data_IF_379973097436
#
_entry.id   IF_379973097436
#
_cell.length_a   1.000
_cell.length_b   1.000
_cell.length_c   1.000
_cell.angle_alpha   90.00
_cell.angle_beta   90.00
_cell.angle_gamma   90.00
#
_symmetry.space_group_name_H-M   'P 1'
#
loop_
_entity.id
_entity.type
_entity.pdbx_description
1 polymer ?
2 non-polymer ?
3 non-polymer ?
4 non-polymer ?
5 water ?
#
# COMPACT_ATOMS: atom_id res chain seq x y z
N UNK A 2 -24.62 -22.48 1.44
CA UNK A 2 -23.42 -21.61 1.32
C UNK A 2 -22.57 -21.95 0.08
N UNK A 3 -21.75 -20.98 -0.35
CA UNK A 3 -20.93 -21.05 -1.55
C UNK A 3 -19.68 -21.89 -1.27
N UNK A 4 -19.32 -22.80 -2.17
CA UNK A 4 -18.16 -23.65 -1.94
C UNK A 4 -16.89 -22.80 -2.04
N UNK A 5 -15.79 -23.33 -1.49
CA UNK A 5 -14.53 -22.62 -1.65
C UNK A 5 -14.04 -22.80 -3.10
N UNK A 6 -14.38 -23.94 -3.73
CA UNK A 6 -14.09 -24.11 -5.15
C UNK A 6 -14.72 -22.96 -5.94
N UNK A 7 -15.96 -22.59 -5.59
CA UNK A 7 -16.60 -21.50 -6.30
C UNK A 7 -15.96 -20.12 -5.98
N UNK A 8 -15.68 -19.84 -4.70
CA UNK A 8 -14.97 -18.61 -4.35
C UNK A 8 -13.65 -18.49 -5.10
N UNK A 9 -12.86 -19.60 -5.14
CA UNK A 9 -11.57 -19.59 -5.80
C UNK A 9 -11.76 -19.32 -7.27
N UNK A 10 -12.75 -19.98 -7.84
CA UNK A 10 -13.00 -19.75 -9.27
C UNK A 10 -13.41 -18.30 -9.57
N UNK A 11 -14.35 -17.74 -8.81
CA UNK A 11 -14.80 -16.37 -9.03
C UNK A 11 -13.63 -15.39 -8.93
N UNK A 12 -12.79 -15.50 -7.89
CA UNK A 12 -11.74 -14.52 -7.69
C UNK A 12 -10.65 -14.67 -8.77
N UNK A 13 -10.28 -15.91 -9.11
CA UNK A 13 -9.42 -16.12 -10.25
C UNK A 13 -10.00 -15.39 -11.47
N UNK A 14 -11.35 -15.45 -11.64
CA UNK A 14 -11.91 -14.91 -12.86
C UNK A 14 -11.77 -13.38 -12.89
N UNK A 15 -11.72 -12.72 -11.73
CA UNK A 15 -11.63 -11.26 -11.73
C UNK A 15 -10.29 -10.83 -12.31
N UNK A 16 -9.24 -11.61 -12.03
CA UNK A 16 -7.91 -11.33 -12.54
C UNK A 16 -7.80 -11.71 -14.01
N UNK A 17 -8.40 -12.87 -14.35
CA UNK A 17 -8.44 -13.35 -15.72
C UNK A 17 -9.13 -12.31 -16.61
N UNK A 18 -10.29 -11.80 -16.16
CA UNK A 18 -11.07 -10.85 -16.94
C UNK A 18 -10.33 -9.51 -17.10
N UNK A 19 -9.45 -9.13 -16.16
CA UNK A 19 -8.69 -7.89 -16.33
C UNK A 19 -7.47 -8.17 -17.21
N UNK A 20 -7.35 -9.39 -17.70
CA UNK A 20 -6.18 -9.79 -18.47
C UNK A 20 -4.88 -9.43 -17.74
N UNK A 21 -4.82 -9.69 -16.45
CA UNK A 21 -3.56 -9.53 -15.75
C UNK A 21 -3.18 -10.86 -15.09
N UNK A 22 -2.05 -10.87 -14.38
CA UNK A 22 -1.71 -11.93 -13.46
C UNK A 22 -1.56 -11.30 -12.08
N UNK A 23 -2.19 -11.91 -11.08
CA UNK A 23 -2.15 -11.33 -9.75
C UNK A 23 -2.63 -12.29 -8.67
N UNK A 24 -2.49 -11.84 -7.42
CA UNK A 24 -2.92 -12.58 -6.25
C UNK A 24 -3.50 -11.57 -5.27
N UNK A 25 -4.53 -11.98 -4.52
CA UNK A 25 -4.95 -11.20 -3.37
C UNK A 25 -4.84 -12.10 -2.13
N UNK A 26 -4.08 -11.64 -1.13
CA UNK A 26 -3.96 -12.37 0.14
C UNK A 26 -4.92 -11.72 1.15
N UNK A 27 -5.70 -12.54 1.85
CA UNK A 27 -6.62 -12.11 2.89
C UNK A 27 -6.18 -12.74 4.21
N UNK A 28 -6.20 -11.94 5.27
CA UNK A 28 -5.87 -12.47 6.58
C UNK A 28 -7.07 -12.35 7.51
N UNK A 29 -7.53 -13.49 8.06
CA UNK A 29 -8.59 -13.52 9.06
C UNK A 29 -8.00 -14.05 10.35
N UNK A 30 -7.83 -13.15 11.32
CA UNK A 30 -7.11 -13.50 12.52
C UNK A 30 -5.65 -13.82 12.16
N UNK A 31 -5.24 -15.06 12.41
CA UNK A 31 -3.90 -15.45 12.03
C UNK A 31 -3.88 -16.23 10.71
N UNK A 32 -5.02 -16.49 10.06
CA UNK A 32 -4.99 -17.37 8.89
C UNK A 32 -4.83 -16.55 7.59
N UNK A 33 -3.78 -16.86 6.79
CA UNK A 33 -3.55 -16.24 5.47
C UNK A 33 -4.20 -17.06 4.36
N UNK A 34 -5.01 -16.44 3.51
CA UNK A 34 -5.63 -17.08 2.35
C UNK A 34 -5.17 -16.37 1.10
N UNK A 35 -4.71 -17.16 0.12
CA UNK A 35 -4.27 -16.63 -1.16
C UNK A 35 -5.30 -16.95 -2.23
N UNK A 36 -5.72 -15.93 -2.99
CA UNK A 36 -6.61 -16.12 -4.13
C UNK A 36 -6.08 -15.43 -5.38
N UNK A 37 -6.74 -15.67 -6.52
CA UNK A 37 -6.34 -14.99 -7.74
C UNK A 37 -5.99 -15.99 -8.86
N UNK A 38 -5.31 -15.51 -9.89
CA UNK A 38 -4.94 -16.37 -11.02
C UNK A 38 -3.44 -16.58 -11.13
N UNK A 39 -2.67 -16.20 -10.09
CA UNK A 39 -1.24 -16.46 -10.12
C UNK A 39 -0.72 -16.60 -8.69
N UNK A 40 -1.06 -17.73 -8.08
CA UNK A 40 -0.92 -17.87 -6.66
C UNK A 40 0.54 -17.77 -6.22
N UNK A 41 1.48 -18.20 -7.10
CA UNK A 41 2.87 -18.25 -6.70
C UNK A 41 3.47 -16.85 -6.56
N UNK A 42 2.74 -15.80 -6.93
CA UNK A 42 3.23 -14.46 -6.63
C UNK A 42 3.27 -14.21 -5.12
N UNK A 43 2.63 -15.05 -4.31
CA UNK A 43 2.39 -14.73 -2.90
C UNK A 43 3.68 -14.55 -2.12
N UNK A 44 4.74 -15.32 -2.44
CA UNK A 44 5.98 -15.13 -1.68
C UNK A 44 7.13 -14.69 -2.60
N UNK A 45 6.82 -14.01 -3.70
CA UNK A 45 7.81 -13.35 -4.54
C UNK A 45 7.97 -11.87 -4.12
N UNK A 46 9.19 -11.35 -4.27
CA UNK A 46 9.53 -9.99 -3.86
C UNK A 46 9.27 -9.04 -5.03
N UNK A 47 8.64 -7.89 -4.76
CA UNK A 47 8.44 -6.82 -5.75
C UNK A 47 8.75 -5.50 -5.08
N UNK A 48 8.97 -4.46 -5.88
CA UNK A 48 9.18 -3.16 -5.26
C UNK A 48 7.87 -2.71 -4.61
N UNK A 49 7.92 -2.00 -3.46
CA UNK A 49 6.69 -1.58 -2.77
C UNK A 49 5.98 -0.44 -3.48
N UNK A 50 6.74 0.28 -4.32
CA UNK A 50 6.28 1.51 -4.96
C UNK A 50 5.57 2.37 -3.92
N UNK A 51 4.40 2.94 -4.24
CA UNK A 51 3.79 3.92 -3.35
C UNK A 51 3.29 3.32 -2.04
N UNK A 52 3.25 1.97 -1.91
CA UNK A 52 2.82 1.38 -0.64
C UNK A 52 3.77 1.86 0.44
N UNK A 53 5.00 2.20 0.02
CA UNK A 53 6.00 2.59 1.01
C UNK A 53 5.62 3.93 1.69
N UNK A 54 4.73 4.71 1.08
CA UNK A 54 4.29 5.98 1.67
C UNK A 54 3.72 5.73 3.06
N UNK A 55 3.10 4.57 3.29
CA UNK A 55 2.51 4.31 4.60
C UNK A 55 3.62 4.32 5.64
N UNK A 56 4.75 3.69 5.33
CA UNK A 56 5.83 3.62 6.31
C UNK A 56 6.62 4.94 6.34
N UNK A 57 6.83 5.57 5.17
CA UNK A 57 7.48 6.86 5.10
C UNK A 57 6.75 7.83 6.06
N UNK A 58 5.40 7.88 6.00
CA UNK A 58 4.61 8.75 6.88
C UNK A 58 4.83 8.39 8.35
N UNK A 59 4.83 7.09 8.70
CA UNK A 59 4.98 6.68 10.10
C UNK A 59 6.31 7.22 10.64
N UNK A 60 7.38 7.02 9.86
CA UNK A 60 8.71 7.41 10.25
C UNK A 60 8.79 8.94 10.36
N UNK A 61 8.27 9.67 9.35
CA UNK A 61 8.42 11.13 9.37
C UNK A 61 7.69 11.73 10.55
N UNK A 62 6.50 11.20 10.86
CA UNK A 62 5.72 11.74 11.95
C UNK A 62 6.38 11.35 13.27
N UNK A 63 6.78 10.07 13.43
CA UNK A 63 7.37 9.62 14.70
C UNK A 63 8.59 10.48 15.02
N UNK A 64 9.41 10.78 14.03
CA UNK A 64 10.67 11.49 14.20
C UNK A 64 10.50 13.01 14.02
N UNK A 65 9.27 13.56 14.07
CA UNK A 65 9.03 15.01 14.06
C UNK A 65 9.57 15.68 12.81
N UNK A 66 9.59 14.99 11.67
CA UNK A 66 9.95 15.64 10.41
C UNK A 66 8.75 16.35 9.81
N UNK A 67 7.55 16.24 10.41
CA UNK A 67 6.42 16.89 9.78
C UNK A 67 5.29 16.79 10.76
N UNK A 68 4.21 17.53 10.59
CA UNK A 68 3.04 17.30 11.42
C UNK A 68 1.91 17.01 10.45
N UNK A 69 0.73 16.65 10.95
CA UNK A 69 -0.30 16.23 10.03
C UNK A 69 -0.99 17.45 9.42
N UNK A 70 -0.70 18.64 9.90
CA UNK A 70 -1.39 19.77 9.26
C UNK A 70 -0.45 20.64 8.46
N UNK A 71 0.85 20.33 8.52
CA UNK A 71 1.82 21.13 7.79
C UNK A 71 1.51 21.06 6.27
N UNK A 72 1.62 22.19 5.57
CA UNK A 72 1.32 22.22 4.16
C UNK A 72 2.65 22.16 3.41
N UNK A 73 2.86 21.11 2.59
CA UNK A 73 4.04 21.04 1.73
C UNK A 73 3.71 21.80 0.44
N UNK A 74 4.43 22.90 0.17
CA UNK A 74 4.11 23.78 -0.94
C UNK A 74 4.65 23.17 -2.21
N UNK A 75 3.90 23.26 -3.29
CA UNK A 75 4.43 22.95 -4.60
C UNK A 75 5.50 24.00 -4.92
N UNK A 76 6.68 23.57 -5.36
CA UNK A 76 7.78 24.49 -5.66
C UNK A 76 7.57 25.20 -7.01
N UNK A 77 6.48 24.90 -7.74
CA UNK A 77 6.24 25.57 -9.01
C UNK A 77 6.81 24.85 -10.23
N UNK A 78 7.60 23.77 -10.05
CA UNK A 78 8.13 23.00 -11.17
C UNK A 78 7.09 21.99 -11.69
N UNK A 79 7.11 21.72 -13.01
CA UNK A 79 6.17 20.79 -13.64
C UNK A 79 6.34 19.45 -12.95
N UNK A 80 5.23 18.78 -12.64
CA UNK A 80 5.25 17.49 -11.96
C UNK A 80 4.60 16.51 -12.93
N UNK A 81 4.90 15.20 -12.83
CA UNK A 81 4.42 14.19 -13.78
C UNK A 81 2.92 14.32 -14.04
N UNK A 82 2.12 14.67 -13.02
CA UNK A 82 0.66 14.70 -13.11
C UNK A 82 0.21 16.05 -12.56
N UNK A 83 -0.71 16.75 -13.27
CA UNK A 83 -1.13 18.09 -12.89
C UNK A 83 -1.80 18.16 -11.52
N UNK A 84 -2.46 17.07 -11.13
CA UNK A 84 -3.09 17.11 -9.80
C UNK A 84 -2.00 17.20 -8.70
N UNK A 85 -0.71 16.91 -9.02
CA UNK A 85 0.33 17.05 -8.01
C UNK A 85 0.84 18.48 -7.91
N UNK A 86 0.40 19.38 -8.81
CA UNK A 86 0.93 20.76 -8.81
C UNK A 86 0.12 21.63 -7.86
N UNK A 87 0.09 21.28 -6.57
CA UNK A 87 -0.65 22.02 -5.56
C UNK A 87 0.03 21.79 -4.21
N UNK A 88 -0.32 22.64 -3.23
CA UNK A 88 0.17 22.56 -1.87
C UNK A 88 -0.67 21.53 -1.12
N UNK A 89 -0.04 20.68 -0.30
CA UNK A 89 -0.81 19.62 0.33
C UNK A 89 -0.18 19.14 1.64
N UNK A 90 -1.07 18.64 2.52
CA UNK A 90 -0.67 17.95 3.73
C UNK A 90 -0.21 16.52 3.38
N UNK A 91 0.43 15.82 4.32
CA UNK A 91 0.86 14.45 4.11
C UNK A 91 -0.37 13.62 3.74
N UNK A 92 -1.50 13.92 4.38
CA UNK A 92 -2.70 13.15 4.19
C UNK A 92 -3.27 13.32 2.79
N UNK A 93 -3.21 14.56 2.27
CA UNK A 93 -3.73 14.75 0.92
C UNK A 93 -2.74 14.12 -0.06
N UNK A 94 -1.44 14.24 0.23
CA UNK A 94 -0.43 13.63 -0.63
C UNK A 94 -0.57 12.11 -0.63
N UNK A 95 -0.98 11.52 0.51
CA UNK A 95 -1.21 10.07 0.60
C UNK A 95 -2.33 9.68 -0.37
N UNK A 96 -3.45 10.43 -0.35
CA UNK A 96 -4.58 10.06 -1.19
C UNK A 96 -4.21 10.24 -2.66
N UNK A 97 -3.41 11.28 -2.97
CA UNK A 97 -3.07 11.48 -4.37
C UNK A 97 -1.82 10.71 -4.77
N UNK A 98 -1.24 9.96 -3.81
CA UNK A 98 0.03 9.28 -4.04
C UNK A 98 1.06 10.24 -4.65
N UNK A 99 1.13 11.47 -4.10
CA UNK A 99 2.04 12.53 -4.57
C UNK A 99 3.48 12.24 -4.14
N UNK A 100 4.25 11.64 -5.05
CA UNK A 100 5.59 11.18 -4.70
C UNK A 100 6.50 12.37 -4.34
N UNK A 101 6.35 13.56 -4.95
CA UNK A 101 7.23 14.68 -4.56
C UNK A 101 7.15 15.07 -3.09
N UNK A 102 5.96 14.97 -2.50
CA UNK A 102 5.85 15.32 -1.09
C UNK A 102 6.56 14.26 -0.25
N UNK A 103 6.47 13.00 -0.71
CA UNK A 103 7.00 11.91 0.10
C UNK A 103 8.51 11.89 -0.05
N UNK A 104 8.97 12.35 -1.21
CA UNK A 104 10.41 12.47 -1.42
C UNK A 104 10.98 13.55 -0.51
N UNK A 105 10.19 14.63 -0.32
CA UNK A 105 10.62 15.70 0.58
C UNK A 105 10.71 15.12 1.99
N UNK A 106 9.67 14.40 2.43
CA UNK A 106 9.69 13.81 3.76
C UNK A 106 10.89 12.87 3.91
N UNK A 107 11.20 12.05 2.88
CA UNK A 107 12.30 11.09 2.99
C UNK A 107 13.61 11.88 3.17
N UNK A 108 13.79 12.94 2.37
CA UNK A 108 14.97 13.78 2.52
C UNK A 108 15.04 14.42 3.90
N UNK A 109 13.91 14.81 4.50
CA UNK A 109 14.04 15.37 5.84
C UNK A 109 14.49 14.26 6.80
N UNK A 110 13.93 13.05 6.60
CA UNK A 110 14.26 11.96 7.48
C UNK A 110 15.76 11.69 7.35
N UNK A 111 16.27 11.69 6.10
CA UNK A 111 17.68 11.43 5.81
C UNK A 111 18.00 9.93 5.71
N UNK A 112 18.98 9.55 4.87
CA UNK A 112 19.31 8.16 4.53
C UNK A 112 19.57 7.33 5.77
N UNK A 113 20.42 7.86 6.66
CA UNK A 113 20.80 7.16 7.89
C UNK A 113 19.61 6.84 8.79
N UNK A 114 18.75 7.82 9.10
CA UNK A 114 17.64 7.48 9.98
C UNK A 114 16.63 6.62 9.21
N UNK A 115 16.57 6.78 7.88
CA UNK A 115 15.62 6.00 7.10
C UNK A 115 16.04 4.52 7.17
N UNK A 116 17.32 4.23 6.86
CA UNK A 116 17.89 2.90 7.01
C UNK A 116 17.59 2.32 8.39
N UNK A 117 17.89 3.05 9.47
CA UNK A 117 17.71 2.48 10.80
C UNK A 117 16.24 2.10 10.98
N UNK A 118 15.34 2.96 10.48
CA UNK A 118 13.94 2.80 10.85
C UNK A 118 13.34 1.63 10.08
N UNK A 119 13.76 1.52 8.81
CA UNK A 119 13.24 0.48 7.93
C UNK A 119 13.71 -0.89 8.44
N UNK A 120 15.01 -0.99 8.84
CA UNK A 120 15.57 -2.14 9.55
C UNK A 120 14.78 -2.43 10.84
N UNK A 121 14.55 -1.41 11.67
CA UNK A 121 13.86 -1.58 12.94
C UNK A 121 12.45 -2.15 12.76
N UNK A 122 11.75 -1.73 11.70
CA UNK A 122 10.39 -2.19 11.44
C UNK A 122 10.43 -3.55 10.74
N UNK A 123 11.57 -3.94 10.17
CA UNK A 123 11.64 -5.24 9.49
C UNK A 123 10.71 -5.23 8.28
N UNK A 124 10.80 -4.17 7.45
CA UNK A 124 9.88 -4.07 6.31
C UNK A 124 10.52 -4.72 5.09
N UNK A 125 9.89 -5.81 4.59
CA UNK A 125 10.37 -6.46 3.38
C UNK A 125 11.82 -6.96 3.52
N UNK A 126 12.66 -6.76 2.52
CA UNK A 126 14.06 -7.17 2.63
C UNK A 126 14.86 -6.13 3.40
N UNK A 127 14.21 -5.02 3.79
CA UNK A 127 14.84 -4.01 4.62
C UNK A 127 16.05 -3.26 3.99
N UNK A 128 16.38 -3.45 2.70
CA UNK A 128 17.51 -2.71 2.15
C UNK A 128 17.02 -1.48 1.39
N UNK A 129 17.56 -0.31 1.75
CA UNK A 129 17.21 0.95 1.09
C UNK A 129 18.35 1.55 0.25
N UNK A 130 19.58 0.99 0.34
CA UNK A 130 20.65 1.43 -0.55
C UNK A 130 21.13 2.84 -0.19
N UNK A 131 21.48 3.66 -1.19
CA UNK A 131 22.21 4.89 -0.90
C UNK A 131 21.43 6.15 -1.27
N UNK A 132 20.27 6.03 -1.95
CA UNK A 132 19.49 7.21 -2.29
C UNK A 132 18.17 7.30 -1.53
N UNK A 133 18.11 8.17 -0.53
CA UNK A 133 16.98 8.23 0.41
C UNK A 133 15.67 8.53 -0.32
N UNK A 134 15.76 9.04 -1.56
CA UNK A 134 14.56 9.57 -2.18
C UNK A 134 14.09 8.74 -3.37
N UNK A 135 14.71 7.58 -3.64
CA UNK A 135 14.11 6.78 -4.72
C UNK A 135 14.09 5.24 -4.52
N UNK A 136 14.38 4.76 -3.32
CA UNK A 136 14.62 3.35 -3.04
C UNK A 136 13.37 2.45 -3.14
N UNK A 137 12.16 3.03 -3.34
CA UNK A 137 10.89 2.29 -3.28
C UNK A 137 10.36 2.05 -4.69
N UNK A 138 11.08 2.55 -5.70
CA UNK A 138 10.60 2.49 -7.07
C UNK A 138 11.33 1.45 -7.91
N UNK A 139 12.66 1.35 -7.78
CA UNK A 139 13.38 0.50 -8.72
C UNK A 139 14.45 -0.28 -7.98
N UNK A 140 14.26 -0.45 -6.68
CA UNK A 140 15.18 -1.22 -5.87
C UNK A 140 16.05 -0.26 -5.06
N UNK A 141 16.83 -0.75 -4.07
CA UNK A 141 16.87 -2.19 -3.76
C UNK A 141 15.77 -2.68 -2.80
N UNK A 142 14.83 -1.81 -2.40
CA UNK A 142 13.85 -2.29 -1.43
C UNK A 142 12.83 -3.18 -2.16
N UNK A 143 12.60 -4.40 -1.59
CA UNK A 143 11.56 -5.29 -2.11
C UNK A 143 10.77 -5.91 -0.96
N UNK A 144 9.60 -6.43 -1.33
CA UNK A 144 8.73 -7.00 -0.31
C UNK A 144 7.77 -7.96 -0.99
N UNK A 145 7.33 -9.02 -0.27
CA UNK A 145 6.36 -9.95 -0.85
C UNK A 145 4.94 -9.57 -0.49
N UNK A 146 3.94 -10.04 -1.28
CA UNK A 146 2.55 -9.82 -0.92
C UNK A 146 2.19 -10.34 0.46
N UNK A 147 2.78 -11.49 0.87
CA UNK A 147 2.61 -11.97 2.24
C UNK A 147 3.13 -10.93 3.27
N UNK A 148 4.33 -10.40 3.06
CA UNK A 148 4.89 -9.37 3.96
C UNK A 148 4.02 -8.11 3.96
N UNK A 149 3.45 -7.72 2.79
CA UNK A 149 2.57 -6.55 2.73
C UNK A 149 1.30 -6.75 3.56
N UNK A 150 0.69 -7.93 3.45
CA UNK A 150 -0.55 -8.14 4.20
C UNK A 150 -0.22 -8.22 5.69
N UNK A 151 0.97 -8.74 6.04
CA UNK A 151 1.37 -8.78 7.44
C UNK A 151 1.66 -7.36 7.96
N UNK A 152 2.18 -6.47 7.10
CA UNK A 152 2.40 -5.09 7.53
C UNK A 152 1.05 -4.41 7.78
N UNK A 153 0.10 -4.61 6.86
CA UNK A 153 -1.23 -4.05 6.99
C UNK A 153 -1.84 -4.52 8.30
N UNK A 154 -1.65 -5.81 8.62
CA UNK A 154 -2.25 -6.41 9.81
C UNK A 154 -1.70 -5.71 11.04
N UNK A 155 -0.38 -5.54 11.06
CA UNK A 155 0.33 -4.84 12.12
C UNK A 155 -0.20 -3.40 12.29
N UNK A 156 -0.31 -2.65 11.18
CA UNK A 156 -0.77 -1.27 11.24
C UNK A 156 -2.22 -1.26 11.69
N UNK A 157 -3.07 -2.16 11.11
CA UNK A 157 -4.48 -2.12 11.45
C UNK A 157 -4.65 -2.30 12.96
N UNK A 158 -3.77 -3.10 13.59
CA UNK A 158 -3.92 -3.43 15.00
C UNK A 158 -2.96 -2.62 15.88
N UNK A 159 -2.35 -1.58 15.34
CA UNK A 159 -1.45 -0.76 16.14
C UNK A 159 -0.30 -1.55 16.73
N UNK A 160 0.19 -2.55 16.00
CA UNK A 160 1.27 -3.36 16.54
C UNK A 160 2.63 -2.92 16.01
N UNK A 161 2.70 -1.95 15.08
CA UNK A 161 4.06 -1.63 14.64
C UNK A 161 4.81 -0.93 15.78
N UNK A 162 6.16 -0.88 15.76
CA UNK A 162 6.91 -0.19 16.83
C UNK A 162 7.00 1.34 16.67
N UNK A 163 5.84 2.01 16.75
CA UNK A 163 5.73 3.45 16.71
C UNK A 163 4.64 3.78 17.71
N UNK A 164 4.60 5.03 18.16
CA UNK A 164 3.54 5.43 19.08
C UNK A 164 2.17 5.11 18.50
N UNK A 165 1.27 4.82 19.43
CA UNK A 165 -0.10 4.60 19.03
C UNK A 165 -0.57 5.82 18.22
N UNK A 166 -0.18 7.04 18.64
CA UNK A 166 -0.74 8.24 18.02
C UNK A 166 -0.23 8.35 16.57
N UNK A 167 1.08 8.10 16.35
CA UNK A 167 1.62 8.05 15.00
C UNK A 167 0.78 7.12 14.11
N UNK A 168 0.50 5.89 14.61
CA UNK A 168 -0.22 4.88 13.83
C UNK A 168 -1.62 5.36 13.54
N UNK A 169 -2.28 6.00 14.52
CA UNK A 169 -3.64 6.48 14.27
C UNK A 169 -3.62 7.58 13.20
N UNK A 170 -2.60 8.43 13.26
CA UNK A 170 -2.53 9.57 12.35
C UNK A 170 -2.40 9.05 10.91
N UNK A 171 -1.49 8.05 10.72
CA UNK A 171 -1.29 7.50 9.38
C UNK A 171 -2.54 6.73 8.96
N UNK A 172 -3.17 6.02 9.90
CA UNK A 172 -4.36 5.29 9.51
C UNK A 172 -5.46 6.22 9.02
N UNK A 173 -5.62 7.40 9.65
CA UNK A 173 -6.67 8.33 9.22
C UNK A 173 -6.41 8.77 7.77
N UNK A 174 -5.15 8.73 7.30
CA UNK A 174 -4.85 9.11 5.92
C UNK A 174 -5.28 8.09 4.89
N UNK A 175 -5.68 6.88 5.31
CA UNK A 175 -5.74 5.75 4.39
C UNK A 175 -7.18 5.31 4.12
N UNK A 176 -8.16 6.07 4.60
CA UNK A 176 -9.55 5.69 4.36
C UNK A 176 -9.92 5.93 2.92
N UNK A 177 -10.29 4.89 2.16
CA UNK A 177 -10.57 5.11 0.74
C UNK A 177 -12.02 4.77 0.39
N UNK A 178 -12.77 4.05 1.23
CA UNK A 178 -14.11 3.65 0.80
C UNK A 178 -14.96 3.28 2.01
N UNK A 179 -16.26 3.58 1.95
CA UNK A 179 -17.22 3.01 2.88
C UNK A 179 -18.31 2.27 2.13
N UNK A 180 -18.63 1.07 2.63
CA UNK A 180 -19.47 0.15 1.89
C UNK A 180 -20.22 -0.69 2.92
N UNK A 181 -21.53 -0.43 3.01
CA UNK A 181 -22.48 -1.03 3.94
C UNK A 181 -21.87 -1.17 5.33
N UNK A 182 -21.55 -0.03 5.97
CA UNK A 182 -21.09 -0.03 7.37
C UNK A 182 -19.68 -0.60 7.54
N UNK A 183 -19.04 -0.96 6.42
CA UNK A 183 -17.64 -1.34 6.35
C UNK A 183 -16.79 -0.15 5.89
N UNK A 184 -15.63 0.06 6.53
CA UNK A 184 -14.67 1.03 6.04
C UNK A 184 -13.45 0.32 5.43
N UNK A 185 -13.07 0.71 4.21
CA UNK A 185 -11.83 0.23 3.61
C UNK A 185 -10.70 1.28 3.73
N UNK A 186 -9.62 0.85 4.37
CA UNK A 186 -8.38 1.57 4.51
C UNK A 186 -7.32 0.87 3.65
N UNK A 187 -6.68 1.59 2.73
CA UNK A 187 -5.67 0.95 1.90
C UNK A 187 -4.79 2.00 1.24
N UNK A 188 -3.60 1.54 0.81
CA UNK A 188 -2.72 2.34 -0.02
C UNK A 188 -2.50 1.63 -1.35
N UNK A 189 -2.73 2.35 -2.46
CA UNK A 189 -2.44 1.77 -3.76
C UNK A 189 -0.98 2.00 -4.12
N UNK A 190 -0.55 1.27 -5.15
CA UNK A 190 0.82 1.34 -5.60
C UNK A 190 0.85 0.97 -7.08
N UNK A 191 1.72 1.66 -7.83
CA UNK A 191 1.92 1.34 -9.23
C UNK A 191 3.38 1.64 -9.57
N UNK A 192 4.18 0.58 -9.63
CA UNK A 192 5.59 0.71 -9.96
C UNK A 192 5.76 0.73 -11.48
N UNK A 193 5.92 1.92 -12.07
CA UNK A 193 5.97 2.02 -13.53
C UNK A 193 7.39 1.88 -14.09
N UNK A 194 8.40 2.14 -13.26
CA UNK A 194 9.80 1.93 -13.59
C UNK A 194 10.19 0.47 -13.87
N UNK A 195 9.95 -0.44 -12.91
CA UNK A 195 10.33 -1.85 -13.06
C UNK A 195 9.68 -2.51 -14.29
N UNK A 196 10.33 -3.57 -14.82
CA UNK A 196 9.62 -4.43 -15.78
C UNK A 196 9.64 -5.85 -15.28
N UNK A 197 8.47 -6.54 -15.29
CA UNK A 197 7.21 -5.88 -15.66
C UNK A 197 6.78 -4.94 -14.51
N UNK A 198 5.75 -4.15 -14.78
CA UNK A 198 5.25 -3.17 -13.81
C UNK A 198 4.42 -3.86 -12.74
N UNK A 199 4.41 -3.31 -11.51
CA UNK A 199 3.72 -3.98 -10.42
C UNK A 199 2.58 -3.07 -9.93
N UNK A 200 1.42 -3.65 -9.66
CA UNK A 200 0.32 -2.92 -9.05
C UNK A 200 0.02 -3.48 -7.64
N UNK A 201 -0.29 -2.60 -6.68
CA UNK A 201 -0.58 -2.98 -5.31
C UNK A 201 -1.87 -2.29 -4.87
N UNK A 202 -2.63 -2.97 -4.00
CA UNK A 202 -3.57 -2.28 -3.09
C UNK A 202 -3.51 -3.05 -1.78
N UNK A 203 -2.89 -2.41 -0.77
CA UNK A 203 -2.68 -3.07 0.49
C UNK A 203 -3.39 -2.31 1.61
N UNK A 204 -4.17 -3.01 2.43
CA UNK A 204 -4.95 -2.32 3.43
C UNK A 204 -5.68 -3.27 4.36
N UNK A 205 -6.85 -2.84 4.83
CA UNK A 205 -7.73 -3.71 5.58
C UNK A 205 -9.16 -3.19 5.52
N UNK A 206 -10.10 -4.09 5.78
CA UNK A 206 -11.50 -3.76 5.95
C UNK A 206 -11.73 -3.68 7.45
N UNK A 207 -12.32 -2.56 7.88
CA UNK A 207 -12.85 -2.51 9.24
C UNK A 207 -14.37 -2.68 9.16
N UNK A 208 -14.86 -3.79 9.71
CA UNK A 208 -16.26 -4.17 9.59
C UNK A 208 -17.06 -3.46 10.69
N UNK A 209 -18.39 -3.42 10.47
CA UNK A 209 -19.37 -2.79 11.34
C UNK A 209 -19.03 -3.05 12.81
N UNK A 210 -18.77 -4.32 13.14
CA UNK A 210 -18.62 -4.81 14.50
C UNK A 210 -17.19 -4.66 15.03
N UNK A 211 -16.30 -3.96 14.32
CA UNK A 211 -14.98 -3.67 14.84
C UNK A 211 -13.86 -4.59 14.35
N UNK A 212 -14.19 -5.73 13.73
CA UNK A 212 -13.17 -6.66 13.24
C UNK A 212 -12.44 -6.06 12.04
N UNK A 213 -11.12 -6.29 12.01
CA UNK A 213 -10.30 -5.81 10.91
C UNK A 213 -9.75 -6.98 10.08
N UNK A 214 -10.01 -6.94 8.77
CA UNK A 214 -9.53 -7.98 7.86
C UNK A 214 -8.56 -7.39 6.85
N UNK A 215 -7.25 -7.61 7.05
CA UNK A 215 -6.23 -7.13 6.12
C UNK A 215 -6.18 -7.88 4.80
N UNK A 216 -5.72 -7.18 3.76
CA UNK A 216 -5.58 -7.74 2.43
C UNK A 216 -4.38 -7.07 1.74
N UNK A 217 -3.82 -7.79 0.77
CA UNK A 217 -2.89 -7.19 -0.17
C UNK A 217 -3.19 -7.79 -1.53
N UNK A 218 -3.55 -6.90 -2.45
CA UNK A 218 -3.61 -7.26 -3.86
C UNK A 218 -2.27 -6.92 -4.48
N UNK A 219 -1.80 -7.84 -5.32
CA UNK A 219 -0.55 -7.64 -6.04
C UNK A 219 -0.75 -8.18 -7.46
N UNK A 220 -0.57 -7.35 -8.50
CA UNK A 220 -0.77 -7.82 -9.87
C UNK A 220 0.23 -7.17 -10.84
N UNK A 221 0.28 -7.68 -12.07
CA UNK A 221 1.12 -7.08 -13.08
C UNK A 221 0.32 -6.00 -13.78
N UNK A 222 0.81 -4.74 -13.79
CA UNK A 222 0.17 -3.71 -14.61
C UNK A 222 0.81 -3.74 -16.00
N UNK A 223 0.00 -3.45 -17.02
CA UNK A 223 0.40 -3.51 -18.42
C UNK A 223 0.09 -2.13 -19.01
N UNK A 224 0.69 -1.77 -20.15
CA UNK A 224 0.52 -0.45 -20.79
C UNK A 224 -0.96 -0.12 -21.01
N UNK A 225 -1.79 -1.12 -21.37
CA UNK A 225 -3.21 -0.87 -21.58
C UNK A 225 -4.07 -0.48 -20.36
N UNK A 226 -3.56 -0.47 -19.11
CA UNK A 226 -4.46 -0.68 -17.96
C UNK A 226 -4.77 0.60 -17.20
N UNK A 227 -5.99 0.66 -16.67
CA UNK A 227 -6.45 1.70 -15.75
C UNK A 227 -6.16 1.34 -14.28
N UNK A 228 -5.82 2.35 -13.45
CA UNK A 228 -5.40 2.14 -12.07
C UNK A 228 -6.51 1.54 -11.20
N UNK A 229 -7.76 1.90 -11.55
CA UNK A 229 -8.92 1.49 -10.77
C UNK A 229 -9.23 -0.01 -10.93
N UNK A 230 -8.59 -0.69 -11.88
CA UNK A 230 -8.69 -2.14 -11.91
C UNK A 230 -8.29 -2.73 -10.55
N UNK A 231 -7.37 -2.06 -9.82
CA UNK A 231 -6.83 -2.62 -8.58
C UNK A 231 -7.95 -2.61 -7.54
N UNK A 232 -8.65 -1.49 -7.48
CA UNK A 232 -9.82 -1.33 -6.62
C UNK A 232 -10.94 -2.31 -6.99
N UNK A 233 -11.24 -2.39 -8.28
CA UNK A 233 -12.39 -3.16 -8.73
C UNK A 233 -12.18 -4.64 -8.37
N UNK A 234 -10.99 -5.18 -8.68
CA UNK A 234 -10.69 -6.58 -8.38
C UNK A 234 -10.77 -6.77 -6.87
N UNK A 235 -10.28 -5.79 -6.10
CA UNK A 235 -10.25 -5.96 -4.66
C UNK A 235 -11.66 -6.01 -4.08
N UNK A 236 -12.48 -5.01 -4.47
CA UNK A 236 -13.85 -4.88 -3.95
C UNK A 236 -14.67 -6.13 -4.33
N UNK A 237 -14.58 -6.55 -5.60
CA UNK A 237 -15.23 -7.75 -6.08
C UNK A 237 -14.82 -8.98 -5.28
N UNK A 238 -13.51 -9.08 -4.95
CA UNK A 238 -13.00 -10.19 -4.16
C UNK A 238 -13.55 -10.13 -2.73
N UNK A 239 -13.43 -8.98 -2.07
CA UNK A 239 -13.86 -8.92 -0.68
C UNK A 239 -15.37 -9.16 -0.60
N UNK A 240 -16.10 -8.74 -1.63
CA UNK A 240 -17.56 -8.93 -1.63
C UNK A 240 -17.89 -10.40 -1.90
N UNK A 241 -17.23 -11.00 -2.89
CA UNK A 241 -17.44 -12.41 -3.15
C UNK A 241 -17.25 -13.21 -1.86
N UNK A 242 -16.29 -12.80 -1.03
CA UNK A 242 -16.02 -13.59 0.17
C UNK A 242 -16.95 -13.15 1.29
N UNK A 243 -17.87 -12.21 1.02
CA UNK A 243 -18.71 -11.60 2.05
C UNK A 243 -17.95 -10.83 3.13
N UNK A 244 -16.73 -10.34 2.85
CA UNK A 244 -16.02 -9.51 3.81
C UNK A 244 -16.62 -8.10 3.82
N UNK A 245 -17.13 -7.65 2.67
CA UNK A 245 -17.83 -6.37 2.65
C UNK A 245 -19.18 -6.64 2.00
X LIG B 1 -4.55 8.80 -11.27
X LIG B 1 -3.06 10.23 -9.74
X LIG B 1 -3.42 9.83 -11.10
X LIG B 1 -2.07 9.34 -11.65
X LIG B 1 -1.95 9.42 -9.21
X LIG B 1 -1.20 8.95 -10.45
X LIG B 1 3.18 4.95 -6.42
X LIG B 1 3.32 5.93 -7.54
X LIG B 1 3.19 3.74 -6.62
X LIG B 1 2.01 6.60 -7.79
X LIG B 1 4.35 7.03 -7.23
X LIG B 1 5.76 6.53 -7.06
X LIG B 1 4.33 7.89 -8.34
X LIG B 1 1.55 7.02 -9.20
X LIG B 1 0.10 6.64 -9.19
X LIG B 1 0.98 5.65 -7.39
X LIG B 1 -1.00 7.14 -10.48
X LIG B 1 -0.13 5.80 -8.13
X LIG B 1 -1.33 4.95 -7.77
X LIG B 1 2.23 6.35 -10.38
X LIG B 1 -2.38 5.21 -8.31
X LIG B 1 -1.14 4.04 -6.95
X LIG C 1 2.47 4.92 22.80
X LIG C 1 3.68 4.82 22.99
X LIG C 1 1.69 4.00 22.82
X LIG C 1 1.99 6.12 22.54
X LIG D 1 6.41 -10.39 8.25
X LIG D 1 7.62 -10.26 8.29
X LIG D 1 5.65 -9.94 9.10
X LIG D 1 5.88 -11.08 7.24
X LIG E 1 22.06 11.46 6.75
X LIG E 1 23.05 11.88 7.71
X LIG E 1 22.37 10.13 6.28
X LIG E 1 20.77 11.47 7.38
X LIG E 1 22.06 12.38 5.64
#
# INVERSE_FOLDING_TARGET
>A
MHISSQQHEKAIKSYFDEAQTQGVIIIKEGKNLSTYGNALARANKEYVPASTFKMLNALIGLENHKATTNEIFKWDGKKRTYPMWEKDMTLGEAMALSADPVYQELARRTGLELMQKEVKRVNFGNTNIGTQVDNFWLVGPLKITPVQEVNFADDLAHNRLPFKLETQEEVKKMLLIKEVNGSKIYAKSGWGMGVTPQVGWLTGWVEQANGKKIPFSLNLEMKEGMSGSIRNEITYKSLENLGII
>B hetero
1 1RG C N CA CB CD CG CAA CAB OAC CAD CAE CAF OAG CAH CAI NAJ SAK CAL CAM CAS OAT OAU
>C hetero
1 BCT C O1 O2 O3
>D hetero
1 BCT C O1 O2 O3
>E hetero
1 SO4 S O1 O2 O3 O4
#
